data_IF_045797009374
#
_entry.id   IF_045797009374
#
_cell.length_a   1.000
_cell.length_b   1.000
_cell.length_c   1.000
_cell.angle_alpha   90.00
_cell.angle_beta   90.00
_cell.angle_gamma   90.00
#
_symmetry.space_group_name_H-M   'P 1'
#
loop_
_entity.id
_entity.type
_entity.pdbx_description
1 polymer ?
#
# COMPACT_ATOMS: atom_id res chain seq x y z
N UNK A 1 1.04 -29.06 -15.85
CA UNK A 1 1.02 -28.17 -16.65
C UNK A 1 -0.03 -27.20 -16.20
N UNK A 2 0.23 -26.26 -15.08
CA UNK A 2 -1.00 -25.57 -14.89
C UNK A 2 -0.96 -24.73 -15.53
N UNK A 3 -1.86 -24.48 -16.41
CA UNK A 3 -2.49 -23.27 -17.69
C UNK A 3 -2.77 -22.53 -16.61
N UNK A 4 -1.75 -20.88 -16.86
CA UNK A 4 -2.47 -19.83 -15.95
C UNK A 4 -3.68 -19.11 -16.09
N UNK A 5 -4.36 -19.48 -15.03
CA UNK A 5 -6.15 -19.15 -15.79
C UNK A 5 -6.34 -18.26 -15.72
N UNK A 6 -7.33 -18.13 -16.82
CA UNK A 6 -7.72 -16.81 -17.35
C UNK A 6 -7.59 -15.63 -16.18
N UNK A 7 -6.96 -14.08 -16.27
CA UNK A 7 -7.27 -13.37 -15.43
C UNK A 7 -8.36 -13.30 -14.74
N UNK A 8 -9.71 -13.32 -15.64
CA UNK A 8 -10.56 -12.66 -15.40
C UNK A 8 -11.20 -13.45 -14.43
N UNK A 9 -11.38 -14.47 -14.96
CA UNK A 9 -12.02 -15.65 -13.59
C UNK A 9 -10.74 -15.85 -12.40
N UNK A 10 -9.79 -15.42 -12.29
CA UNK A 10 -8.76 -15.73 -11.39
C UNK A 10 -9.18 -14.19 -10.55
N UNK A 11 -9.60 -13.41 -11.30
CA UNK A 11 -10.09 -11.89 -10.22
C UNK A 11 -11.19 -12.10 -10.13
N UNK A 12 -12.41 -12.33 -10.44
CA UNK A 12 -13.84 -12.95 -9.95
C UNK A 12 -13.66 -13.84 -9.09
N UNK A 13 -13.10 -14.79 -8.65
CA UNK A 13 -12.63 -16.10 -7.60
C UNK A 13 -12.19 -15.25 -6.64
N UNK A 14 -10.59 -14.74 -6.89
CA UNK A 14 -9.91 -14.13 -5.84
C UNK A 14 -10.75 -12.59 -5.18
N UNK A 15 -11.87 -11.99 -5.81
CA UNK A 15 -11.62 -10.56 -5.43
C UNK A 15 -13.36 -10.56 -5.19
N UNK A 16 -14.25 -11.32 -5.31
CA UNK A 16 -15.62 -11.11 -6.01
C UNK A 16 -16.38 -11.40 -4.11
N UNK A 17 -17.02 -10.33 -3.67
CA UNK A 17 -17.66 -10.68 -2.56
C UNK A 17 -19.26 -10.47 -2.97
N UNK A 18 -20.19 -11.19 -1.92
CA UNK A 18 -21.42 -11.33 -1.78
C UNK A 18 -21.75 -9.42 -2.15
N UNK A 19 -21.19 -8.83 -0.94
CA UNK A 19 -21.73 -7.36 -1.09
C UNK A 19 -21.82 -6.45 -2.12
N UNK A 20 -20.76 -6.90 -2.99
CA UNK A 20 -20.67 -6.54 -4.74
C UNK A 20 -21.87 -6.11 -5.52
N UNK A 21 -22.48 -4.65 -5.67
CA UNK A 21 -23.80 -4.73 -6.49
C UNK A 21 -23.75 -5.17 -7.78
N UNK A 22 -22.05 -4.79 -8.34
CA UNK A 22 -22.27 -5.02 -9.79
C UNK A 22 -20.25 -5.52 -10.31
N UNK A 23 -20.36 -6.12 -11.36
CA UNK A 23 -18.88 -6.50 -11.67
C UNK A 23 -19.27 -6.16 -13.63
N UNK A 24 -18.70 -5.34 -13.84
CA UNK A 24 -18.38 -4.57 -14.92
C UNK A 24 -17.32 -5.08 -16.00
N UNK A 25 -17.35 -5.75 -16.85
CA UNK A 25 -16.18 -5.89 -18.05
C UNK A 25 -16.60 -5.80 -19.11
N UNK A 26 -15.05 -5.09 -19.53
CA UNK A 26 -14.90 -4.48 -20.86
C UNK A 26 -14.58 -5.65 -21.88
N UNK A 27 -15.37 -5.42 -22.96
CA UNK A 27 -15.16 -6.19 -24.55
C UNK A 27 -15.72 -7.97 -24.32
N UNK A 28 -16.26 -8.08 -25.20
CA UNK A 28 -17.40 -9.06 -25.67
C UNK A 28 -17.08 -10.51 -25.11
N UNK A 29 -15.57 -10.79 -25.62
CA UNK A 29 -15.04 -11.71 -25.13
C UNK A 29 -14.47 -12.17 -23.35
N UNK A 30 -14.29 -10.94 -22.70
CA UNK A 30 -14.06 -10.86 -21.28
C UNK A 30 -15.44 -11.25 -20.79
N UNK A 31 -16.29 -10.39 -21.16
CA UNK A 31 -17.76 -10.72 -20.55
C UNK A 31 -18.33 -11.78 -20.46
N UNK A 32 -18.39 -12.78 -21.90
CA UNK A 32 -18.82 -14.21 -21.78
C UNK A 32 -17.99 -14.83 -20.33
N UNK A 33 -16.30 -14.76 -21.12
CA UNK A 33 -15.72 -15.64 -19.84
C UNK A 33 -16.39 -15.07 -18.37
N UNK A 34 -16.38 -13.91 -17.88
CA UNK A 34 -16.85 -13.48 -16.65
C UNK A 34 -18.08 -14.41 -16.45
N UNK A 35 -19.38 -14.18 -16.78
CA UNK A 35 -20.37 -14.55 -17.03
C UNK A 35 -20.59 -16.23 -16.88
N UNK A 36 -19.94 -16.67 -17.71
CA UNK A 36 -20.11 -18.40 -17.94
C UNK A 36 -19.19 -18.34 -16.16
N UNK A 37 -18.19 -18.28 -15.93
CA UNK A 37 -17.50 -18.58 -14.73
C UNK A 37 -18.21 -17.98 -13.77
N UNK A 38 -19.24 -17.07 -13.42
CA UNK A 38 -19.59 -16.37 -12.43
C UNK A 38 -21.44 -17.48 -12.64
N UNK A 39 -21.57 -18.09 -13.35
CA UNK A 39 -22.79 -18.84 -13.59
C UNK A 39 -22.58 -19.93 -12.92
N UNK A 40 -21.34 -20.53 -13.15
CA UNK A 40 -19.97 -22.05 -12.47
C UNK A 40 -20.22 -21.66 -11.06
N UNK A 41 -20.03 -20.57 -10.21
CA UNK A 41 -19.46 -20.52 -8.65
C UNK A 41 -20.62 -19.92 -8.10
N UNK A 42 -21.20 -18.70 -8.51
CA UNK A 42 -22.05 -18.36 -7.79
C UNK A 42 -23.54 -17.95 -8.78
N UNK A 43 -24.47 -18.92 -9.51
CA UNK A 43 -25.68 -19.13 -10.56
C UNK A 43 -26.74 -17.67 -9.73
N UNK A 44 -26.70 -17.13 -8.66
CA UNK A 44 -27.91 -16.25 -8.12
C UNK A 44 -27.22 -15.53 -8.47
N UNK A 45 -25.63 -14.89 -8.89
CA UNK A 45 -24.99 -13.68 -9.20
C UNK A 45 -24.39 -13.09 -10.37
N UNK A 46 -25.19 -14.16 -11.12
CA UNK A 46 -24.34 -14.21 -12.26
C UNK A 46 -25.00 -12.93 -13.26
N UNK A 47 -26.14 -12.73 -12.80
CA UNK A 47 -26.84 -10.92 -12.91
C UNK A 47 -26.58 -9.67 -13.32
N UNK A 48 -25.27 -9.81 -12.15
CA UNK A 48 -24.46 -8.86 -11.66
C UNK A 48 -23.26 -8.71 -12.25
N UNK A 49 -23.23 -9.46 -13.40
CA UNK A 49 -21.58 -9.38 -14.42
C UNK A 49 -22.94 -8.36 -15.48
N UNK A 50 -22.33 -7.47 -16.07
CA UNK A 50 -22.64 -6.78 -16.73
C UNK A 50 -21.71 -6.23 -17.98
N UNK A 51 -22.16 -6.48 -18.90
CA UNK A 51 -21.28 -5.97 -20.15
C UNK A 51 -21.15 -4.42 -20.24
N UNK A 52 -19.72 -3.88 -20.10
CA UNK A 52 -20.02 -2.35 -20.41
C UNK A 52 -19.48 -1.72 -21.91
N UNK A 53 -20.19 -1.11 -22.40
CA UNK A 53 -20.60 -0.76 -23.61
C UNK A 53 -20.47 0.75 -23.73
N UNK A 54 -20.21 1.77 -22.89
CA UNK A 54 -19.51 2.83 -22.65
C UNK A 54 -18.38 3.19 -23.91
N UNK A 55 -18.56 4.25 -24.45
CA UNK A 55 -17.58 4.97 -25.48
C UNK A 55 -16.44 5.52 -24.35
N UNK A 56 -16.55 6.03 -23.38
CA UNK A 56 -15.43 6.36 -22.44
C UNK A 56 -14.92 5.43 -21.90
N UNK A 57 -13.65 4.69 -22.36
CA UNK A 57 -12.53 3.38 -21.75
C UNK A 57 -13.21 3.11 -19.66
N UNK A 58 -13.34 1.90 -19.54
CA UNK A 58 -13.96 1.68 -18.09
C UNK A 58 -13.11 2.40 -17.12
N UNK A 59 -11.70 1.92 -17.14
CA UNK A 59 -10.61 2.67 -16.51
C UNK A 59 -10.54 3.69 -15.97
N UNK A 60 -10.82 4.30 -17.29
CA UNK A 60 -11.13 5.96 -17.29
C UNK A 60 -12.30 6.81 -16.37
N UNK A 61 -13.32 6.12 -16.66
CA UNK A 61 -14.75 6.61 -16.23
C UNK A 61 -14.63 5.80 -14.99
N UNK A 62 -14.15 5.09 -13.98
CA UNK A 62 -13.61 4.77 -12.52
C UNK A 62 -12.03 5.02 -11.97
N UNK A 63 -11.76 6.24 -12.60
CA UNK A 63 -10.37 6.89 -12.21
C UNK A 63 -9.38 5.99 -11.65
N UNK A 64 -9.28 4.46 -12.43
CA UNK A 64 -8.35 3.37 -12.22
C UNK A 64 -7.20 3.79 -11.95
N UNK A 65 -6.80 4.22 -13.10
CA UNK A 65 -5.47 4.99 -13.51
C UNK A 65 -4.96 5.89 -12.23
N UNK A 66 -5.81 7.14 -11.84
CA UNK A 66 -5.46 7.52 -10.84
C UNK A 66 -5.04 7.09 -9.64
N UNK A 67 -6.06 5.91 -9.28
CA UNK A 67 -5.99 5.27 -7.94
C UNK A 67 -4.36 4.30 -8.39
N UNK A 68 -3.95 3.56 -9.43
CA UNK A 68 -2.79 2.99 -9.51
C UNK A 68 -1.69 3.88 -9.83
N UNK A 69 -1.50 5.50 -10.30
CA UNK A 69 -0.69 6.47 -9.82
C UNK A 69 -0.63 6.67 -8.16
N UNK A 70 -1.76 6.93 -7.58
CA UNK A 70 -1.38 7.11 -6.23
C UNK A 70 -0.82 6.37 -5.40
N UNK A 71 -0.84 4.53 -5.96
CA UNK A 71 0.18 3.61 -5.36
C UNK A 71 1.17 3.94 -5.09
N UNK A 72 2.21 4.65 -5.70
CA UNK A 72 3.12 4.83 -5.84
C UNK A 72 3.80 5.89 -4.63
N UNK A 73 2.58 7.04 -4.23
CA UNK A 73 3.10 8.10 -3.34
C UNK A 73 3.16 7.29 -2.14
N UNK A 74 4.00 7.40 -1.35
CA UNK A 74 4.41 7.20 0.10
C UNK A 74 3.59 7.54 0.88
N UNK A 75 2.86 9.23 0.91
CA UNK A 75 1.81 9.56 1.84
C UNK A 75 0.50 9.06 1.34
N UNK A 76 -0.51 8.87 2.03
CA UNK A 76 -1.76 8.20 2.22
C UNK A 76 -2.88 8.87 3.17
N UNK A 77 -3.28 10.27 1.96
CA UNK A 77 -4.41 11.09 3.40
C UNK A 77 -5.55 10.21 3.56
N UNK A 78 -5.77 10.65 5.20
CA UNK A 78 -6.90 9.90 6.05
C UNK A 78 -8.29 10.97 6.17
N UNK A 79 -9.11 10.77 6.06
CA UNK A 79 -10.30 11.53 6.10
C UNK A 79 -10.63 12.80 7.18
N UNK A 80 -10.25 12.29 8.09
CA UNK A 80 -10.06 13.34 9.16
C UNK A 80 -8.84 14.47 9.11
N UNK A 81 -8.00 14.28 8.07
CA UNK A 81 -7.25 14.99 7.74
C UNK A 81 -5.77 15.04 8.24
N UNK A 82 -5.76 13.80 8.98
CA UNK A 82 -4.23 13.02 9.01
C UNK A 82 -3.91 12.38 7.72
N UNK A 83 -2.34 11.52 7.80
CA UNK A 83 -1.89 10.88 6.66
C UNK A 83 -0.94 9.70 7.48
N UNK A 84 -0.98 8.74 6.71
CA UNK A 84 0.06 7.68 6.48
C UNK A 84 1.47 7.76 5.87
N UNK A 85 2.66 7.55 6.13
CA UNK A 85 3.97 8.10 5.53
C UNK A 85 3.86 6.00 5.23
N UNK A 86 4.33 5.80 3.62
CA UNK A 86 4.48 4.14 3.95
C UNK A 86 5.83 3.92 3.46
N UNK A 87 7.02 3.51 4.16
CA UNK A 87 8.22 3.89 4.00
C UNK A 87 8.76 1.62 3.90
N UNK A 88 8.83 1.60 2.24
CA UNK A 88 9.50 0.16 1.98
C UNK A 88 10.97 0.27 2.28
N UNK A 89 11.41 -0.75 3.40
CA UNK A 89 12.63 -0.95 2.90
C UNK A 89 13.35 -2.09 2.91
N UNK A 90 14.69 -2.48 2.38
CA UNK A 90 14.90 -4.09 2.33
C UNK A 90 14.64 -4.69 3.52
N UNK A 91 14.83 -4.48 4.85
CA UNK A 91 14.03 -5.51 6.16
C UNK A 91 13.04 -5.62 6.32
N UNK A 92 12.28 -4.30 6.23
CA UNK A 92 10.73 -4.02 6.93
C UNK A 92 10.23 -2.94 5.99
N UNK A 93 8.42 -3.01 6.26
CA UNK A 93 7.59 -2.19 6.06
C UNK A 93 7.47 -0.83 7.07
N UNK A 94 7.99 0.37 7.01
CA UNK A 94 7.54 0.91 8.19
C UNK A 94 6.02 2.00 7.86
N UNK A 95 5.15 2.22 8.59
CA UNK A 95 3.98 3.14 8.59
C UNK A 95 3.74 3.92 9.73
N UNK A 96 4.36 5.02 9.07
CA UNK A 96 3.93 6.22 10.35
C UNK A 96 2.54 6.76 10.17
N UNK A 97 1.81 7.05 11.21
CA UNK A 97 0.61 7.95 11.13
C UNK A 97 0.95 9.01 11.87
N UNK A 98 0.43 9.64 11.03
CA UNK A 98 0.40 11.66 11.40
C UNK A 98 -0.94 12.26 11.13
N UNK A 99 -1.19 12.75 12.40
CA UNK A 99 -2.53 13.76 13.01
C UNK A 99 -2.87 14.52 12.09
N UNK A 100 -1.64 14.97 11.32
CA UNK A 100 -1.69 16.60 10.00
C UNK A 100 -2.42 17.76 10.79
N UNK A 101 -3.50 18.30 9.74
CA UNK A 101 -4.38 19.22 10.25
C UNK A 101 -6.14 18.60 11.35
N UNK A 102 -5.84 17.23 11.84
CA UNK A 102 -7.17 16.52 12.33
C UNK A 102 -7.02 17.28 13.98
N UNK A 103 -6.57 18.48 14.33
CA UNK A 103 -6.40 18.81 15.71
C UNK A 103 -7.52 19.86 16.02
N UNK A 104 -8.77 19.48 15.60
CA UNK A 104 -10.13 20.52 15.93
C UNK A 104 -10.68 20.02 17.04
N UNK A 105 -10.08 18.50 17.47
CA UNK A 105 -11.46 18.18 18.72
C UNK A 105 -11.18 18.28 19.87
N UNK A 106 -11.84 18.17 21.03
CA UNK A 106 -11.64 18.73 22.13
C UNK A 106 -10.57 18.21 23.00
N UNK A 107 -9.99 17.31 22.72
CA UNK A 107 -9.31 16.29 23.10
C UNK A 107 -7.49 15.58 22.37
N UNK A 108 -6.55 15.83 22.42
CA UNK A 108 -5.36 15.26 22.09
C UNK A 108 -5.76 14.13 21.92
N UNK A 109 -6.09 13.08 23.08
CA UNK A 109 -6.28 12.13 22.96
C UNK A 109 -7.60 11.60 22.05
N UNK A 110 -8.55 12.25 22.26
CA UNK A 110 -9.51 11.66 21.14
C UNK A 110 -9.07 11.94 19.67
N UNK A 111 -8.63 12.62 19.33
CA UNK A 111 -7.90 13.26 18.01
C UNK A 111 -7.02 12.01 17.57
N UNK A 112 -6.10 11.80 18.90
CA UNK A 112 -4.95 10.27 18.64
C UNK A 112 -6.11 8.81 18.33
N UNK A 113 -7.03 9.13 19.34
CA UNK A 113 -7.74 7.84 18.88
C UNK A 113 -8.39 7.42 17.58
N UNK A 114 -9.03 8.85 17.11
CA UNK A 114 -9.88 8.61 16.36
C UNK A 114 -9.28 8.87 14.65
N UNK A 115 -7.76 9.24 14.91
CA UNK A 115 -6.70 9.19 13.59
C UNK A 115 -6.37 8.23 13.81
N UNK A 116 -5.92 6.91 15.04
CA UNK A 116 -5.39 5.67 14.48
C UNK A 116 -6.34 4.93 14.34
N UNK A 117 -7.88 5.15 14.73
CA UNK A 117 -8.94 4.08 13.92
C UNK A 117 -9.50 4.13 12.63
N UNK A 118 -9.01 5.61 12.10
CA UNK A 118 -8.83 5.70 10.75
C UNK A 118 -7.74 4.82 10.16
N UNK A 119 -6.44 5.04 10.71
CA UNK A 119 -5.26 4.60 10.00
C UNK A 119 -5.17 3.25 9.86
N UNK A 120 -5.56 2.50 10.92
CA UNK A 120 -6.07 1.06 10.99
C UNK A 120 -7.18 0.37 9.76
N UNK A 121 -7.92 1.05 9.60
CA UNK A 121 -8.71 0.88 8.22
C UNK A 121 -7.99 1.45 6.99
N UNK A 122 -7.27 2.41 7.21
CA UNK A 122 -6.62 2.26 5.88
C UNK A 122 -5.29 1.95 5.72
N UNK A 123 -4.62 1.41 6.44
CA UNK A 123 -3.22 0.63 6.39
C UNK A 123 -3.99 -1.36 5.61
N UNK A 124 -5.30 -1.27 6.68
CA UNK A 124 -5.66 -2.94 6.55
C UNK A 124 -5.51 -2.73 4.56
N UNK A 125 -6.22 -1.53 4.08
CA UNK A 125 -6.56 -1.41 2.60
C UNK A 125 -5.30 -1.21 1.99
N UNK A 126 -4.29 -0.55 2.04
CA UNK A 126 -3.13 -0.49 1.82
C UNK A 126 -1.83 -1.74 1.28
N UNK A 127 -2.08 -2.21 2.65
CA UNK A 127 -1.45 -3.42 3.13
C UNK A 127 -1.70 -4.38 1.69
N UNK A 128 -3.11 -4.74 1.27
CA UNK A 128 -4.05 -5.23 -0.49
C UNK A 128 -3.39 -5.00 -1.30
N UNK A 129 -3.80 -3.15 -1.28
CA UNK A 129 -3.85 -2.57 -2.40
C UNK A 129 -2.01 -2.54 -3.10
N UNK A 130 -1.06 -2.81 -2.00
CA UNK A 130 0.17 -2.51 -2.52
C UNK A 130 0.97 -3.88 -2.40
N UNK A 131 0.27 -4.81 -1.96
CA UNK A 131 0.95 -5.92 -1.93
C UNK A 131 1.81 -6.18 -0.66
N UNK A 132 1.96 -5.24 0.21
CA UNK A 132 3.20 -5.21 1.37
C UNK A 132 3.12 -6.45 2.10
N UNK A 133 3.78 -6.94 2.06
CA UNK A 133 4.52 -7.95 2.96
C UNK A 133 5.90 -8.28 3.84
N UNK A 134 5.84 -9.42 4.55
CA UNK A 134 7.00 -9.29 5.22
C UNK A 134 6.63 -8.74 6.53
N UNK A 135 7.90 -8.35 6.95
CA UNK A 135 7.75 -7.36 8.71
C UNK A 135 7.52 -6.12 8.67
N UNK A 136 6.17 -5.38 9.27
CA UNK A 136 5.64 -4.23 8.98
C UNK A 136 5.16 -3.71 10.41
N UNK A 137 5.83 -2.88 10.79
CA UNK A 137 6.01 -1.96 11.83
C UNK A 137 5.28 -0.27 11.89
N UNK A 138 4.02 -0.23 12.61
CA UNK A 138 3.36 0.83 12.41
C UNK A 138 3.58 1.71 13.92
N UNK A 139 3.76 2.88 13.34
CA UNK A 139 3.81 3.82 14.26
C UNK A 139 2.55 4.67 14.47
N UNK A 140 1.96 4.31 15.47
CA UNK A 140 0.49 4.59 15.71
C UNK A 140 1.03 6.09 16.70
N UNK A 141 0.10 7.24 16.42
CA UNK A 141 -0.05 8.13 17.49
C UNK A 141 -0.31 8.26 18.90
N UNK A 142 0.84 7.74 19.79
CA UNK A 142 0.77 8.16 21.30
C UNK A 142 -0.36 8.09 21.75
N UNK A 143 -0.85 6.84 22.69
CA UNK A 143 -2.34 7.30 23.42
C UNK A 143 -2.22 6.76 25.10
N UNK A 144 -2.04 7.82 25.82
CA UNK A 144 -2.20 7.35 27.66
C UNK A 144 -3.34 6.12 27.84
N UNK A 145 -4.25 6.19 27.62
CA UNK A 145 -5.27 4.91 27.50
C UNK A 145 -5.30 3.73 27.28
N UNK A 146 -4.75 2.72 27.64
CA UNK A 146 -4.81 1.20 27.38
C UNK A 146 -5.78 0.45 26.80
N UNK A 147 -7.25 1.19 26.90
CA UNK A 147 -8.35 0.70 25.99
C UNK A 147 -8.42 1.36 24.82
N UNK A 148 -7.94 2.56 24.61
CA UNK A 148 -7.83 3.26 23.27
C UNK A 148 -6.89 2.65 22.68
N UNK A 149 -5.41 1.76 23.06
CA UNK A 149 -4.59 1.18 22.28
C UNK A 149 -5.27 0.03 21.97
N UNK A 150 -6.25 -0.71 22.80
CA UNK A 150 -6.69 -2.20 22.62
C UNK A 150 -8.02 -2.13 21.09
N UNK A 151 -8.94 -1.04 21.44
CA UNK A 151 -9.70 -0.38 20.68
C UNK A 151 -8.73 -0.16 19.34
N UNK A 152 -8.02 0.36 18.73
CA UNK A 152 -7.12 0.74 17.76
C UNK A 152 -6.85 -0.86 16.81
N UNK A 153 -5.95 -1.89 18.28
CA UNK A 153 -5.28 -3.61 17.87
C UNK A 153 -6.43 -3.92 17.18
N UNK A 154 -7.75 -4.11 18.31
CA UNK A 154 -8.99 -4.86 17.47
C UNK A 154 -9.72 -4.27 16.23
N UNK A 155 -9.83 -2.99 16.05
CA UNK A 155 -9.95 -2.69 14.89
C UNK A 155 -9.09 -2.86 13.35
N UNK A 156 -7.86 -2.75 13.41
CA UNK A 156 -7.02 -3.89 12.67
C UNK A 156 -6.86 -5.15 12.40
N UNK A 157 -6.88 -5.90 13.41
CA UNK A 157 -7.39 -7.57 13.01
C UNK A 157 -8.95 -7.64 12.83
N UNK A 158 -10.02 -6.78 13.11
CA UNK A 158 -11.29 -7.14 12.44
C UNK A 158 -10.93 -6.64 10.94
N UNK A 159 -10.36 -5.61 10.54
CA UNK A 159 -9.96 -5.35 8.79
C UNK A 159 -9.40 -6.51 8.38
N UNK A 160 -8.26 -6.91 9.19
CA UNK A 160 -7.29 -7.86 8.67
C UNK A 160 -7.97 -9.05 8.07
N UNK A 161 -9.00 -9.55 9.22
CA UNK A 161 -10.15 -10.93 8.51
C UNK A 161 -10.03 -10.85 7.15
N UNK A 162 -10.58 -9.94 6.31
CA UNK A 162 -10.95 -10.31 5.09
C UNK A 162 -10.01 -10.69 4.11
N UNK A 163 -8.21 -10.74 4.96
CA UNK A 163 -7.07 -10.59 3.88
C UNK A 163 -7.08 -12.37 3.41
N UNK A 164 -6.63 -12.61 2.59
CA UNK A 164 -6.32 -14.01 2.26
C UNK A 164 -4.71 -14.66 2.87
N UNK A 165 -4.25 -13.43 2.96
CA UNK A 165 -2.49 -13.77 3.14
C UNK A 165 -2.55 -14.08 4.87
N UNK A 166 -1.70 -14.84 5.40
CA UNK A 166 -1.58 -15.55 6.59
C UNK A 166 -0.72 -14.22 7.39
N UNK A 167 -1.42 -13.70 8.15
CA UNK A 167 -1.07 -12.21 9.51
C UNK A 167 -1.32 -13.00 10.61
N UNK A 168 -0.07 -12.24 11.18
CA UNK A 168 0.52 -12.29 12.33
C UNK A 168 0.67 -10.79 12.98
N UNK A 169 -0.69 -10.57 14.31
CA UNK A 169 -0.67 -8.96 14.94
C UNK A 169 -0.45 -9.15 16.07
N UNK A 170 0.83 -8.23 16.44
CA UNK A 170 1.10 -8.23 17.93
C UNK A 170 0.15 -7.14 18.26
N UNK A 171 0.93 -6.68 19.72
CA UNK A 171 0.25 -5.58 20.28
C UNK A 171 1.30 -4.60 20.74
N UNK A 172 0.21 -3.31 20.48
CA UNK A 172 0.68 -1.82 20.61
C UNK A 172 1.58 -1.79 22.01
N UNK A 173 3.17 -1.56 21.77
CA UNK A 173 4.24 -1.83 22.86
C UNK A 173 3.63 -0.23 23.42
N UNK A 174 5.05 0.02 24.64
CA UNK A 174 4.79 0.58 25.34
C UNK A 174 5.36 2.31 24.75
N UNK A 175 6.05 1.87 23.29
CA UNK A 175 6.66 3.10 22.41
C UNK A 175 5.68 3.79 21.45
N UNK A 176 4.44 2.82 21.56
CA UNK A 176 3.27 3.69 20.55
C UNK A 176 3.68 2.50 18.58
N UNK A 177 4.47 1.47 19.09
CA UNK A 177 4.86 0.82 18.11
C UNK A 177 3.54 -0.80 18.14
N UNK A 178 3.11 -0.86 16.86
CA UNK A 178 2.61 -2.36 16.39
C UNK A 178 3.52 -2.90 15.24
N UNK A 179 3.76 -4.14 16.06
CA UNK A 179 4.44 -5.31 14.50
C UNK A 179 3.51 -6.03 14.41
N UNK A 180 3.91 -6.19 12.77
CA UNK A 180 2.54 -7.32 12.39
C UNK A 180 3.80 -8.42 11.09
N UNK A 181 2.99 -9.32 11.11
CA UNK A 181 4.05 -10.15 10.27
C UNK A 181 3.18 -10.50 9.28
N UNK A 182 3.02 -10.10 7.25
CA UNK A 182 1.85 -10.70 6.59
C UNK A 182 2.90 -11.56 5.71
N UNK A 183 2.19 -12.70 5.10
CA UNK A 183 2.78 -13.58 4.34
C UNK A 183 2.56 -13.24 2.74
N UNK A 184 4.05 -12.85 2.29
CA UNK A 184 4.25 -12.63 0.70
C UNK A 184 3.49 -13.93 -0.34
N UNK A 185 2.47 -13.28 -0.98
CA UNK A 185 1.38 -14.32 -1.76
C UNK A 185 2.13 -14.11 -3.21
N UNK A 186 2.56 -12.86 -3.49
CA UNK A 186 3.41 -12.43 -4.81
C UNK A 186 4.05 -10.79 -4.70
N UNK A 187 5.27 -11.07 -5.33
CA UNK A 187 6.06 -9.84 -5.28
C UNK A 187 5.52 -8.27 -5.41
N UNK A 188 5.68 -7.60 -4.27
CA UNK A 188 4.62 -6.12 -3.49
C UNK A 188 5.01 -5.04 -5.60
N UNK A 189 3.90 -4.69 -5.33
CA UNK A 189 3.42 -3.52 -6.25
C UNK A 189 4.90 -2.93 -6.50
N UNK A 190 5.12 -2.42 -5.79
CA UNK A 190 6.51 -1.36 -6.00
C UNK A 190 7.89 -2.29 -6.59
N UNK A 191 8.18 -3.27 -5.92
CA UNK A 191 9.39 -4.40 -6.43
C UNK A 191 8.88 -4.92 -7.90
N UNK A 192 7.92 -4.80 -8.30
CA UNK A 192 7.56 -5.43 -9.74
C UNK A 192 7.56 -4.14 -10.65
N UNK A 193 7.30 -3.13 -10.39
CA UNK A 193 6.96 -1.94 -11.43
C UNK A 193 8.30 -0.89 -11.13
N UNK A 194 9.01 -0.97 -10.29
CA UNK A 194 10.03 0.10 -10.05
C UNK A 194 11.05 -0.75 -10.34
N UNK A 195 12.38 0.44 -10.06
CA UNK A 195 14.31 0.02 -10.49
C UNK A 195 14.69 1.57 -9.25
N UNK A 196 15.80 0.99 -8.74
CA UNK A 196 16.28 1.89 -7.93
C UNK A 196 16.49 2.85 -8.70
N UNK A 197 16.83 4.12 -8.26
CA UNK A 197 17.52 5.49 -8.78
C UNK A 197 18.86 5.14 -8.67
N UNK A 198 19.55 5.34 -10.17
CA UNK A 198 20.94 5.11 -10.21
C UNK A 198 21.64 6.28 -9.46
N UNK A 199 21.05 7.50 -9.30
CA UNK A 199 21.22 8.92 -8.29
C UNK A 199 21.66 8.45 -6.60
N UNK A 200 20.37 7.94 -6.05
CA UNK A 200 20.32 7.86 -4.97
C UNK A 200 20.57 6.75 -4.48
N UNK A 201 20.37 5.29 -5.27
CA UNK A 201 20.36 3.80 -4.70
C UNK A 201 19.14 3.74 -3.81
N UNK A 202 18.11 4.35 -3.84
CA UNK A 202 16.85 4.70 -2.74
C UNK A 202 17.01 5.51 -1.73
N UNK A 203 18.05 5.90 -1.64
CA UNK A 203 17.92 7.03 -0.20
C UNK A 203 17.30 8.30 -0.29
N UNK A 204 16.71 8.61 -1.56
CA UNK A 204 16.04 9.79 -1.86
C UNK A 204 16.64 11.14 -1.44
N UNK A 205 17.96 11.21 -1.43
CA UNK A 205 19.35 12.07 -1.13
C UNK A 205 20.32 12.10 -1.91
N UNK A 206 20.38 12.90 -2.57
CA UNK A 206 21.68 12.95 -3.15
C UNK A 206 22.81 14.34 -2.56
N UNK A 207 23.69 13.97 -3.37
CA UNK A 207 24.85 15.10 -2.42
C UNK A 207 24.91 16.51 -2.97
N UNK A 208 24.92 17.53 -2.13
CA UNK A 208 24.98 18.80 -2.29
C UNK A 208 26.13 19.41 -3.59
N UNK A 209 25.50 20.56 -4.12
CA UNK A 209 26.60 20.75 -5.06
C UNK A 209 28.03 21.04 -4.30
N UNK A 210 27.65 21.40 -3.23
CA UNK A 210 29.51 22.06 -2.79
C UNK A 210 30.20 21.35 -1.74
N UNK A 211 29.49 19.92 -1.70
CA UNK A 211 29.55 18.77 -0.92
C UNK A 211 30.51 17.67 -2.12
N UNK A 212 29.79 17.91 -3.68
CA UNK A 212 30.76 17.35 -5.00
C UNK A 212 31.68 18.41 -5.52
N UNK A 213 31.42 19.59 -5.52
CA UNK A 213 32.85 20.62 -5.71
C UNK A 213 33.73 20.00 -4.86
N UNK A 214 33.71 20.15 -3.35
CA UNK A 214 34.86 19.41 -2.60
C UNK A 214 35.53 18.15 -3.02
N UNK A 215 34.67 17.61 -3.47
CA UNK A 215 34.93 16.20 -3.97
C UNK A 215 35.91 15.95 -4.90
N UNK A 216 35.53 16.86 -6.09
CA UNK A 216 35.70 16.98 -7.39
C UNK A 216 37.55 17.58 -7.30
N UNK A 217 37.33 18.74 -6.34
CA UNK A 217 38.87 19.35 -5.68
C UNK A 217 39.33 18.37 -4.81
N UNK A 218 39.13 17.23 -3.63
CA UNK A 218 39.66 16.63 -2.95
C UNK A 218 40.60 15.70 -4.18
N UNK A 219 39.55 15.11 -5.06
CA UNK A 219 40.11 13.95 -6.60
C UNK A 219 41.50 14.71 -7.08
N UNK A 220 41.50 15.74 -7.91
CA UNK A 220 42.27 16.70 -8.09
C UNK A 220 43.72 16.84 -7.27
N UNK A 221 43.31 16.79 -6.40
CA UNK A 221 44.70 17.42 -5.20
C UNK A 221 45.58 16.28 -5.06
N UNK A 222 44.65 14.93 -4.74
CA UNK A 222 45.40 13.79 -4.45
C UNK A 222 45.41 12.57 -5.59
N UNK A 223 45.21 12.99 -6.75
CA UNK A 223 45.20 12.37 -7.96
C UNK A 223 46.40 12.58 -8.63
N UNK A 224 47.73 11.29 -8.91
CA UNK A 224 48.71 11.68 -8.94
C UNK A 224 48.76 12.31 -10.60
N UNK A 225 49.85 13.38 -10.43
CA UNK A 225 49.91 13.86 -11.90
C UNK A 225 50.53 12.90 -12.79
N UNK A 226 50.02 13.18 -13.73
CA UNK A 226 50.86 11.87 -15.52
C UNK A 226 52.47 12.34 -15.27
N UNK A 227 52.71 13.59 -14.62
CA UNK A 227 53.95 13.76 -14.61
C UNK A 227 55.30 13.34 -13.39
N UNK A 228 54.02 12.67 -12.57
CA UNK A 228 54.52 12.35 -11.60
C UNK A 228 55.54 10.55 -11.90
N UNK A 229 56.69 10.47 -11.63
CA UNK A 229 57.51 9.38 -11.80
C UNK A 229 56.77 8.45 -10.51
N UNK A 230 56.37 6.92 -11.81
CA UNK A 230 55.80 5.73 -10.77
C UNK A 230 56.89 5.44 -9.94
#
# INVERSE_FOLDING_TARGET
IYEEGDLVKRSIRDLYNRDLDEVLVEGEAGYKIAKDFMRMIMPSHSKNVKHYNDPLPLFSRYQVETYLTSMFNPVVQLKSGGYLVIGVTEALVAIDVNSGRATKEGSIEDTALKTNLEAADEVSRQLRLRDLAGLIVIDFIDMEDRRNNSAVERKLKDKLKTDRARIQVGRISGFGLLEMSRQRLRPGMIEATTQNCPHCHGTGLIRSEENLALSIICLLYTSPSPRDPV
#
